data_IF_836754072415
#
_entry.id   IF_836754072415
#
_cell.length_a   1.000
_cell.length_b   1.000
_cell.length_c   1.000
_cell.angle_alpha   90.00
_cell.angle_beta   90.00
_cell.angle_gamma   90.00
#
_symmetry.space_group_name_H-M   'P 1'
#
loop_
_entity.id
_entity.type
_entity.pdbx_description
1 polymer ?
#
# COMPACT_ATOMS: atom_id res chain seq x y z
N UNK A 1 -2.92 25.38 35.78
CA UNK A 1 -3.27 25.38 34.43
C UNK A 1 -2.74 24.43 33.61
N UNK A 2 -3.34 23.58 33.63
CA UNK A 2 -2.35 22.45 32.18
C UNK A 2 -3.20 22.70 31.05
N UNK A 3 -2.05 23.18 30.28
CA UNK A 3 -2.62 23.00 28.36
C UNK A 3 -2.37 21.67 27.89
N UNK A 4 -4.07 21.72 27.69
CA UNK A 4 -4.14 20.35 26.76
C UNK A 4 -3.42 20.22 25.46
N UNK A 5 -2.60 19.86 25.19
CA UNK A 5 -2.08 19.89 23.85
C UNK A 5 -2.99 19.25 22.52
N UNK A 6 -3.46 20.63 22.03
CA UNK A 6 -4.23 19.84 20.92
C UNK A 6 -3.25 19.03 19.71
N UNK A 7 -3.70 18.11 19.93
CA UNK A 7 -2.41 17.42 19.00
C UNK A 7 -3.77 17.78 16.93
N UNK A 8 -2.69 17.60 16.07
CA UNK A 8 -3.74 18.36 15.42
C UNK A 8 -4.36 17.10 14.50
N UNK A 9 -5.96 16.66 14.36
CA UNK A 9 -6.37 15.52 13.74
C UNK A 9 -6.34 14.79 12.49
N UNK A 10 -5.19 15.27 11.85
CA UNK A 10 -4.95 14.66 10.45
C UNK A 10 -3.81 13.89 10.11
N UNK A 11 -2.65 14.03 11.08
CA UNK A 11 -1.52 13.44 10.16
C UNK A 11 -1.48 11.98 9.69
N UNK A 12 -1.52 11.44 10.26
CA UNK A 12 -1.88 9.85 9.99
C UNK A 12 -3.11 9.31 8.68
N UNK A 13 -4.58 10.72 9.03
CA UNK A 13 -4.99 10.42 7.77
C UNK A 13 -4.65 11.25 6.52
N UNK A 14 -3.68 11.80 6.43
CA UNK A 14 -3.26 12.62 5.56
C UNK A 14 -2.14 11.56 4.89
N UNK A 15 -1.31 10.87 5.81
CA UNK A 15 -0.72 9.80 5.07
C UNK A 15 -1.27 8.50 4.57
N UNK A 16 -2.02 8.36 5.33
CA UNK A 16 -3.06 7.16 4.63
C UNK A 16 -3.64 7.48 3.49
N UNK A 17 -4.63 8.73 3.54
CA UNK A 17 -4.91 9.78 1.74
C UNK A 17 -4.14 9.63 1.00
N UNK A 18 -2.64 10.50 1.09
CA UNK A 18 -1.59 10.06 0.17
C UNK A 18 -1.28 8.79 -0.51
N UNK A 19 -0.80 7.98 0.30
CA UNK A 19 -0.66 6.16 0.10
C UNK A 19 -2.08 6.34 -0.83
N UNK A 20 -2.74 5.71 0.14
CA UNK A 20 -4.33 5.81 -1.02
C UNK A 20 -3.88 6.32 -1.93
N UNK A 21 -3.75 7.56 -2.78
CA UNK A 21 -3.82 8.11 -3.68
C UNK A 21 -2.92 7.62 -4.89
N UNK A 22 -1.44 7.69 -4.53
CA UNK A 22 -0.12 6.96 -4.50
C UNK A 22 -0.09 5.38 -5.10
N UNK A 23 -0.74 5.18 -4.30
CA UNK A 23 -0.99 2.99 -4.85
C UNK A 23 -1.84 3.33 -5.87
N UNK A 24 -3.52 3.86 -5.92
CA UNK A 24 -4.11 4.14 -6.98
C UNK A 24 -3.94 4.39 -8.62
N UNK A 25 -2.73 5.10 -8.48
CA UNK A 25 -2.23 5.77 -9.41
C UNK A 25 -1.29 4.94 -10.36
N UNK A 26 -0.57 4.12 -9.18
CA UNK A 26 0.34 3.18 -9.75
C UNK A 26 -0.05 2.29 -10.35
N UNK A 27 -1.02 1.61 -9.95
CA UNK A 27 -2.40 0.42 -10.27
C UNK A 27 -2.44 0.80 -12.08
N UNK A 28 -2.94 1.84 -11.78
CA UNK A 28 -3.91 2.53 -13.26
C UNK A 28 -2.88 2.80 -14.07
N UNK A 29 -1.75 3.42 -13.40
CA UNK A 29 -0.34 3.75 -14.29
C UNK A 29 -0.41 2.56 -15.52
N UNK A 30 0.03 1.36 -14.60
CA UNK A 30 0.82 -0.23 -14.84
C UNK A 30 -0.50 -0.61 -15.37
N UNK A 31 -1.95 -0.46 -15.44
CA UNK A 31 -2.92 -1.07 -16.09
C UNK A 31 -2.59 -0.44 -17.82
N UNK A 32 -2.48 0.96 -17.57
CA UNK A 32 -2.13 1.43 -18.88
C UNK A 32 -1.02 1.73 -19.94
N UNK A 33 0.24 1.05 -19.24
CA UNK A 33 1.40 1.26 -19.71
C UNK A 33 1.74 2.17 -19.52
N UNK A 34 1.39 3.31 -18.83
CA UNK A 34 1.99 4.45 -18.84
C UNK A 34 2.60 4.29 -17.50
N UNK A 35 3.51 5.61 -17.36
CA UNK A 35 4.80 6.07 -16.43
C UNK A 35 4.56 7.52 -15.65
N UNK A 36 5.14 7.12 -14.18
CA UNK A 36 5.23 8.23 -13.63
C UNK A 36 5.79 9.59 -14.52
N UNK A 37 6.38 9.84 -15.21
CA UNK A 37 7.43 10.63 -16.13
C UNK A 37 5.85 11.53 -17.30
N UNK A 38 5.12 10.20 -17.53
CA UNK A 38 4.21 10.79 -18.60
C UNK A 38 2.85 11.50 -17.55
N UNK A 39 2.79 11.50 -16.25
CA UNK A 39 2.13 11.84 -15.80
C UNK A 39 2.44 12.85 -14.93
N UNK A 40 3.65 13.35 -14.26
CA UNK A 40 4.30 14.47 -14.22
C UNK A 40 4.41 15.66 -15.33
N UNK A 41 4.69 14.84 -16.68
CA UNK A 41 4.40 15.84 -17.62
C UNK A 41 3.17 16.37 -17.82
N UNK A 42 1.93 15.91 -17.75
CA UNK A 42 0.51 15.60 -17.73
C UNK A 42 0.20 17.23 -16.35
N UNK A 43 0.83 16.74 -15.17
CA UNK A 43 0.73 17.80 -14.48
C UNK A 43 1.60 18.88 -14.22
N UNK A 44 1.94 19.23 -15.57
CA UNK A 44 3.32 20.32 -15.80
C UNK A 44 4.32 20.03 -14.25
N UNK A 45 4.73 19.09 -13.42
CA UNK A 45 5.85 18.76 -13.02
C UNK A 45 7.13 18.29 -12.92
N UNK A 46 7.76 18.28 -12.36
CA UNK A 46 9.49 17.88 -12.50
C UNK A 46 9.28 16.87 -11.91
N UNK A 47 10.28 15.62 -12.77
CA UNK A 47 9.92 13.96 -12.07
C UNK A 47 10.30 13.85 -10.74
N UNK A 48 11.19 14.63 -10.10
CA UNK A 48 11.39 14.91 -8.39
C UNK A 48 10.56 15.06 -7.49
N UNK A 49 9.26 16.00 -7.94
CA UNK A 49 8.27 16.57 -7.23
C UNK A 49 7.27 15.09 -7.43
N UNK A 50 7.31 14.66 -8.45
CA UNK A 50 6.03 13.51 -8.99
C UNK A 50 6.85 12.11 -7.99
N UNK A 51 7.89 12.10 -7.58
CA UNK A 51 8.51 11.04 -6.78
C UNK A 51 8.32 11.37 -5.33
N UNK A 52 8.57 12.36 -5.44
CA UNK A 52 8.25 13.15 -3.78
C UNK A 52 6.74 13.06 -3.05
N UNK A 53 6.04 12.70 -4.15
CA UNK A 53 4.20 13.05 -4.18
C UNK A 53 3.58 11.49 -4.32
N UNK A 54 4.57 10.30 -4.88
CA UNK A 54 4.24 9.09 -4.74
C UNK A 54 4.61 8.66 -3.38
N UNK A 55 6.12 8.88 -2.87
CA UNK A 55 6.18 8.48 -1.72
C UNK A 55 5.91 8.84 -0.32
N UNK A 56 4.98 9.65 -0.42
CA UNK A 56 4.13 10.87 0.28
C UNK A 56 4.76 11.76 1.40
N UNK A 57 5.80 12.21 0.68
CA UNK A 57 6.95 13.48 1.60
C UNK A 57 6.05 14.87 1.11
N UNK A 58 5.13 14.53 -0.19
CA UNK A 58 4.81 15.59 -0.30
C UNK A 58 3.19 15.38 -0.52
N UNK A 59 2.51 16.21 0.22
CA UNK A 59 0.89 15.63 -0.08
C UNK A 59 0.41 16.07 -1.48
N UNK A 60 -0.73 15.37 -2.17
CA UNK A 60 -1.41 15.73 -3.25
C UNK A 60 -2.74 17.29 -2.66
N UNK A 61 -2.52 18.03 -4.06
CA UNK A 61 -3.28 18.80 -4.07
C UNK A 61 -4.43 18.64 -4.45
N UNK A 62 -5.81 19.07 -4.78
CA UNK A 62 -7.12 19.19 -5.11
C UNK A 62 -7.04 19.58 -7.08
N UNK A 63 -5.57 20.50 -7.33
CA UNK A 63 -5.15 20.57 -8.76
C UNK A 63 -4.67 19.43 -9.18
N UNK A 64 -3.78 18.54 -8.54
CA UNK A 64 -3.26 17.27 -9.08
C UNK A 64 -4.22 16.60 -8.98
N UNK A 65 -4.66 16.22 -8.48
CA UNK A 65 -6.08 15.08 -8.15
C UNK A 65 -6.84 15.05 -9.73
N UNK A 66 -7.02 16.69 -10.10
CA UNK A 66 -8.04 16.64 -11.11
C UNK A 66 -7.14 16.62 -12.60
N UNK A 67 -5.92 16.78 -12.68
CA UNK A 67 -5.13 16.68 -13.43
C UNK A 67 -4.81 15.25 -13.73
N UNK A 68 -4.63 14.55 -12.65
CA UNK A 68 -4.32 13.11 -12.97
C UNK A 68 -5.83 12.49 -13.09
N UNK A 69 -6.68 12.57 -12.69
CA UNK A 69 -8.21 11.44 -13.07
C UNK A 69 -8.21 11.95 -14.85
N UNK A 70 -8.02 13.49 -15.26
CA UNK A 70 -8.01 13.65 -16.74
C UNK A 70 -7.07 12.32 -17.59
N UNK A 71 -6.23 12.80 -16.81
CA UNK A 71 -4.86 12.00 -17.44
C UNK A 71 -5.37 10.45 -17.67
N UNK A 72 -5.49 9.67 -16.32
CA UNK A 72 -6.07 8.55 -16.27
C UNK A 72 -7.32 8.20 -16.60
N UNK A 73 -7.99 8.81 -17.13
CA UNK A 73 -9.89 8.83 -17.48
C UNK A 73 -10.53 8.50 -15.93
N UNK A 74 -10.21 9.11 -15.17
CA UNK A 74 -11.22 8.19 -13.71
C UNK A 74 -11.67 9.50 -13.33
N UNK A 75 -12.31 9.16 -12.27
CA UNK A 75 -12.89 10.29 -11.45
C UNK A 75 -12.29 10.53 -10.37
N UNK A 76 -11.98 11.54 -9.63
CA UNK A 76 -11.29 12.28 -8.45
C UNK A 76 -11.83 11.15 -7.61
N UNK A 77 -13.29 10.86 -7.28
CA UNK A 77 -13.78 9.63 -5.94
C UNK A 77 -12.42 8.33 -6.40
N UNK A 78 -12.58 7.73 -7.51
CA UNK A 78 -11.86 6.95 -7.46
C UNK A 78 -10.10 6.63 -7.32
N UNK A 79 -9.42 8.10 -7.39
CA UNK A 79 -8.21 8.31 -7.24
C UNK A 79 -8.13 8.23 -5.02
N UNK A 80 -9.12 8.71 -4.48
CA UNK A 80 -9.24 8.89 -3.31
C UNK A 80 -9.86 7.38 -2.51
N UNK A 81 -10.82 6.54 -3.28
CA UNK A 81 -11.42 5.26 -2.59
C UNK A 81 -10.16 4.00 -1.85
N UNK A 82 -9.77 3.82 -0.60
CA UNK A 82 -9.28 2.80 -0.13
C UNK A 82 -9.21 1.54 -0.67
N UNK A 83 -10.78 1.36 -1.01
CA UNK A 83 -11.16 -0.32 -1.38
C UNK A 83 -10.49 -1.15 -1.58
N UNK A 84 -9.43 -0.90 -2.46
CA UNK A 84 -8.68 -1.29 -3.82
C UNK A 84 -7.34 -2.11 -3.11
N UNK A 85 -6.86 -0.80 -2.05
CA UNK A 85 -5.86 -0.96 -1.05
C UNK A 85 -6.19 -2.03 -0.40
N UNK A 86 -7.58 -1.85 0.43
CA UNK A 86 -7.11 -2.68 1.69
C UNK A 86 -7.97 -4.00 1.62
N UNK A 87 -8.57 -4.43 0.28
CA UNK A 87 -8.93 -5.64 -0.08
C UNK A 87 -7.47 -6.33 -0.60
N UNK A 88 -6.61 -5.59 -1.45
CA UNK A 88 -5.16 -6.41 -1.61
C UNK A 88 -4.40 -6.62 -0.34
N UNK A 89 -4.30 -5.73 1.01
CA UNK A 89 -3.45 -5.57 1.61
C UNK A 89 -4.11 -7.20 2.64
N UNK A 90 -5.73 -7.16 3.04
CA UNK A 90 -6.27 -8.41 3.22
C UNK A 90 -6.28 -9.59 2.67
N UNK A 91 -6.30 -9.89 1.19
CA UNK A 91 -5.03 -10.72 0.73
C UNK A 91 -3.93 -11.34 0.70
N UNK A 92 -3.06 -9.95 1.25
CA UNK A 92 -1.62 -10.26 1.82
C UNK A 92 -1.53 -10.86 2.94
N UNK A 93 -2.45 -10.65 4.18
CA UNK A 93 -2.38 -10.92 5.76
C UNK A 93 -2.86 -12.51 5.49
N UNK A 94 -4.30 -12.80 4.58
CA UNK A 94 -4.61 -14.48 4.42
C UNK A 94 -3.41 -14.86 4.22
N UNK A 95 -2.25 -14.83 2.98
CA UNK A 95 -1.27 -15.86 2.35
C UNK A 95 -0.35 -15.62 3.69
N UNK A 96 -0.34 -14.49 4.61
CA UNK A 96 0.86 -15.04 5.46
C UNK A 96 0.33 -15.94 6.84
N UNK A 97 -1.36 -16.04 6.86
CA UNK A 97 -1.60 -17.09 8.07
C UNK A 97 -2.11 -18.17 7.75
N UNK A 98 -1.48 -18.60 6.23
CA UNK A 98 -2.30 -19.86 6.04
C UNK A 98 -1.50 -20.83 5.30
N UNK A 99 -1.29 -21.90 6.05
CA UNK A 99 -1.11 -23.22 5.62
C UNK A 99 0.31 -24.09 6.48
N UNK A 100 0.81 -24.39 7.20
CA UNK A 100 1.60 -25.01 7.85
C UNK A 100 0.39 -25.97 8.47
N UNK A 101 -0.01 -27.28 7.74
CA UNK A 101 -0.87 -28.28 8.45
C UNK A 101 0.13 -28.61 9.40
N UNK A 102 -0.01 -28.24 10.66
CA UNK A 102 0.27 -29.34 12.02
C UNK A 102 -0.39 -31.01 11.55
N UNK A 103 1.08 -31.63 11.43
CA UNK A 103 0.30 -33.14 11.51
C UNK A 103 -0.19 -33.64 12.47
N UNK A 104 -1.29 -33.71 12.66
CA UNK A 104 -2.02 -34.60 13.61
C UNK A 104 -1.77 -36.19 13.13
N UNK A 105 -0.53 -36.77 12.83
CA UNK A 105 -0.52 -38.11 12.67
C UNK A 105 0.46 -38.68 14.44
N UNK A 106 -0.07 -39.72 14.35
CA UNK A 106 0.33 -40.57 15.37
C UNK A 106 1.43 -40.94 14.71
N UNK A 107 2.54 -41.03 15.52
CA UNK A 107 3.58 -42.09 15.42
C UNK A 107 3.87 -42.15 16.94
N UNK A 108 3.69 -42.51 17.88
CA UNK A 108 3.89 -43.53 19.00
C UNK A 108 4.44 -44.74 18.32
N UNK A 109 5.94 -44.92 17.75
CA UNK A 109 6.64 -46.32 17.59
C UNK A 109 7.85 -46.04 18.40
N UNK A 110 7.69 -47.06 19.84
CA UNK A 110 8.36 -47.52 20.49
C UNK A 110 9.45 -48.05 19.42
N UNK A 111 10.63 -47.94 19.77
CA UNK A 111 11.65 -48.55 18.65
C UNK A 111 13.31 -47.87 18.94
N UNK A 112 14.04 -47.98 20.44
CA UNK A 112 14.42 -48.51 20.39
C UNK A 112 15.94 -48.91 19.66
N UNK A 113 16.85 -48.03 19.47
CA UNK A 113 18.03 -48.31 18.90
C UNK A 113 19.28 -47.31 20.24
N UNK A 114 19.63 -47.59 20.63
CA UNK A 114 20.71 -47.38 21.66
C UNK A 114 22.18 -47.47 20.42
N UNK A 115 23.10 -46.36 20.00
CA UNK A 115 24.33 -46.64 19.64
C UNK A 115 25.33 -46.37 20.49
N UNK A 116 26.12 -47.93 20.31
CA UNK A 116 26.95 -47.50 21.48
C UNK A 116 28.16 -45.79 21.10
N UNK A 117 28.68 -45.46 22.06
CA UNK A 117 29.80 -44.68 21.87
C UNK A 117 30.92 -45.15 21.30
N UNK A 118 31.89 -45.10 20.05
CA UNK A 118 33.14 -45.15 20.00
C UNK A 118 33.41 -43.72 20.26
#
# INVERSE_FOLDING_TARGET
>A
MTATLIQPLTRASEEHLSETIAFNIRVMLAARGENQTSLAEALGIKRAAMSMKMSGKIGWSVVDLVNASRFLDLSVDALIDDSYMRQMQTAKNRKATGNTPMASGELLRLGLNQRPSD
#
